data_IF_501699161374
#
_entry.id   IF_501699161374
#
_cell.length_a   1.000
_cell.length_b   1.000
_cell.length_c   1.000
_cell.angle_alpha   90.00
_cell.angle_beta   90.00
_cell.angle_gamma   90.00
#
_symmetry.space_group_name_H-M   'P 1'
#
loop_
_entity.id
_entity.type
_entity.pdbx_description
1 polymer ?
#
# COMPACT_ATOMS: atom_id res chain seq x y z
N UNK A 1 -15.69 28.87 -19.48
CA UNK A 1 -16.28 29.76 -18.71
C UNK A 1 -16.09 31.13 -19.66
N UNK A 2 -17.95 31.11 -19.89
CA UNK A 2 -18.19 32.68 -20.37
C UNK A 2 -18.50 33.36 -19.74
N UNK A 3 -18.15 34.75 -19.05
CA UNK A 3 -17.90 35.73 -18.10
C UNK A 3 -19.04 37.22 -18.82
N UNK A 4 -19.94 37.12 -18.20
CA UNK A 4 -20.74 38.54 -18.29
C UNK A 4 -19.45 39.84 -17.74
N UNK A 5 -19.77 40.63 -18.82
CA UNK A 5 -19.38 41.94 -18.33
C UNK A 5 -20.44 43.08 -18.02
N UNK A 6 -20.50 43.78 -17.07
CA UNK A 6 -21.28 44.26 -16.22
C UNK A 6 -20.10 45.76 -16.54
N UNK A 7 -21.37 47.05 -17.22
CA UNK A 7 -20.46 48.29 -17.01
C UNK A 7 -21.62 49.07 -15.97
N UNK A 8 -20.60 49.96 -15.88
CA UNK A 8 -20.74 51.00 -14.57
C UNK A 8 -22.48 51.82 -15.53
N UNK A 9 -23.27 52.34 -14.76
CA UNK A 9 -24.17 52.73 -15.25
C UNK A 9 -25.31 51.66 -15.61
N UNK A 10 -24.91 50.74 -16.04
CA UNK A 10 -26.24 49.71 -16.20
C UNK A 10 -26.91 48.92 -14.94
N UNK A 11 -28.47 48.81 -15.38
CA UNK A 11 -29.65 48.55 -14.75
C UNK A 11 -29.86 46.47 -14.39
N UNK A 12 -28.76 46.59 -12.78
CA UNK A 12 -28.61 45.05 -12.73
C UNK A 12 -29.78 44.21 -13.36
N UNK A 13 -29.08 42.82 -14.42
CA UNK A 13 -30.89 42.26 -14.60
C UNK A 13 -30.84 41.00 -13.85
N UNK A 14 -31.87 40.27 -13.48
CA UNK A 14 -31.24 38.91 -12.87
C UNK A 14 -30.45 37.89 -13.60
N UNK A 15 -30.78 37.80 -14.70
CA UNK A 15 -29.86 36.81 -15.69
C UNK A 15 -28.53 37.38 -15.09
N UNK A 16 -28.05 38.03 -14.86
CA UNK A 16 -26.44 38.90 -14.25
C UNK A 16 -26.04 37.96 -13.47
N UNK A 17 -27.14 37.81 -12.42
CA UNK A 17 -27.10 36.37 -10.93
C UNK A 17 -26.46 35.09 -11.30
N UNK A 18 -28.05 34.79 -12.64
CA UNK A 18 -28.35 33.39 -12.77
C UNK A 18 -27.17 33.02 -13.49
N UNK A 19 -26.20 33.46 -14.41
CA UNK A 19 -25.00 33.25 -14.94
C UNK A 19 -23.86 32.78 -14.59
N UNK A 20 -23.81 33.90 -13.07
CA UNK A 20 -22.67 33.21 -12.56
C UNK A 20 -22.82 31.88 -11.34
N UNK A 21 -24.69 31.28 -11.18
CA UNK A 21 -24.41 30.04 -11.00
C UNK A 21 -24.95 29.11 -12.00
N UNK A 22 -25.31 29.17 -13.33
CA UNK A 22 -24.78 28.27 -14.37
C UNK A 22 -23.69 27.98 -14.33
N UNK A 23 -22.32 29.11 -14.75
CA UNK A 23 -21.21 29.11 -14.70
C UNK A 23 -20.42 27.89 -14.20
N UNK A 24 -20.76 28.29 -12.14
CA UNK A 24 -20.21 27.77 -11.36
C UNK A 24 -20.29 25.83 -11.56
N UNK A 25 -22.03 25.37 -11.87
CA UNK A 25 -22.35 24.62 -12.13
C UNK A 25 -21.37 23.87 -13.32
N UNK A 26 -21.68 24.46 -13.82
CA UNK A 26 -20.71 24.01 -15.50
C UNK A 26 -19.14 23.61 -14.94
N UNK A 27 -18.43 24.98 -14.87
CA UNK A 27 -16.68 24.03 -14.20
C UNK A 27 -17.06 23.62 -12.82
N UNK A 28 -17.52 23.28 -11.98
CA UNK A 28 -17.79 22.20 -11.58
C UNK A 28 -17.94 20.60 -12.00
N UNK A 29 -19.19 20.83 -13.09
CA UNK A 29 -19.21 19.75 -13.96
C UNK A 29 -17.58 18.94 -14.59
N UNK A 30 -17.28 20.34 -15.15
CA UNK A 30 -16.18 19.97 -15.66
C UNK A 30 -14.82 19.63 -15.11
N UNK A 31 -14.70 20.03 -14.07
CA UNK A 31 -13.87 19.51 -12.96
C UNK A 31 -14.35 18.04 -12.67
N UNK A 32 -15.57 17.70 -12.52
CA UNK A 32 -15.51 15.98 -12.49
C UNK A 32 -15.39 15.34 -13.24
N UNK A 33 -15.66 15.89 -13.96
CA UNK A 33 -15.52 15.07 -15.70
C UNK A 33 -13.75 14.83 -15.93
N UNK A 34 -12.98 15.65 -15.16
CA UNK A 34 -11.29 15.49 -15.21
C UNK A 34 -10.98 14.47 -14.29
N UNK A 35 -12.06 14.03 -13.18
CA UNK A 35 -11.07 13.47 -11.86
C UNK A 35 -12.20 11.91 -12.34
N UNK A 36 -12.72 12.25 -12.92
CA UNK A 36 -14.02 10.59 -12.92
C UNK A 36 -13.97 10.26 -14.17
N UNK A 37 -13.73 10.53 -15.50
CA UNK A 37 -13.83 10.37 -16.41
C UNK A 37 -14.94 10.89 -17.17
N UNK A 38 -15.40 10.31 -18.53
CA UNK A 38 -16.67 10.59 -18.95
C UNK A 38 -17.85 10.83 -18.77
N UNK A 39 -18.98 11.90 -18.11
CA UNK A 39 -19.97 11.74 -17.72
C UNK A 39 -21.12 11.15 -18.18
N UNK A 40 -20.68 10.68 -19.74
CA UNK A 40 -21.80 9.63 -20.23
C UNK A 40 -21.74 8.80 -19.77
N UNK A 41 -20.11 7.77 -19.27
CA UNK A 41 -20.30 6.35 -18.78
C UNK A 41 -20.55 6.27 -17.64
N UNK A 42 -20.13 7.17 -17.02
CA UNK A 42 -19.38 6.88 -15.63
C UNK A 42 -20.24 8.16 -14.40
N UNK A 43 -20.73 7.55 -12.91
CA UNK A 43 -21.11 8.19 -11.86
C UNK A 43 -20.45 7.88 -10.84
N UNK A 44 -20.30 9.05 -9.62
CA UNK A 44 -19.68 8.35 -8.83
C UNK A 44 -20.72 8.83 -7.84
N UNK A 45 -20.17 8.35 -6.29
CA UNK A 45 -21.24 8.39 -5.17
C UNK A 45 -20.17 8.42 -4.29
N UNK A 46 -20.53 9.51 -3.09
CA UNK A 46 -20.35 9.31 -1.52
C UNK A 46 -21.27 9.04 -0.46
N UNK A 47 -21.12 8.68 0.78
CA UNK A 47 -21.79 8.13 1.45
C UNK A 47 -23.12 7.15 1.50
N UNK A 48 -23.89 7.10 1.18
CA UNK A 48 -25.25 6.12 1.47
C UNK A 48 -25.02 4.59 2.18
N UNK A 49 -24.10 4.90 3.58
CA UNK A 49 -23.82 3.98 4.31
C UNK A 49 -25.20 2.98 4.71
N UNK A 50 -25.43 1.72 4.27
CA UNK A 50 -26.30 0.87 4.44
C UNK A 50 -26.56 0.49 5.67
N UNK A 51 -27.11 0.13 6.59
CA UNK A 51 -27.42 -0.40 8.06
C UNK A 51 -28.90 -1.27 7.71
N UNK A 52 -28.30 -2.42 8.05
CA UNK A 52 -29.66 -3.45 7.64
C UNK A 52 -30.74 -3.43 9.56
N UNK A 53 -31.88 -3.47 9.51
CA UNK A 53 -33.17 -3.61 10.50
C UNK A 53 -32.86 -5.39 11.20
N UNK A 54 -32.09 -4.98 12.55
CA UNK A 54 -32.34 -6.47 13.39
C UNK A 54 -33.86 -6.98 13.29
N UNK A 55 -34.55 -5.80 13.78
CA UNK A 55 -36.17 -5.94 14.00
C UNK A 55 -37.33 -5.83 13.28
N UNK A 56 -36.89 -5.64 11.79
CA UNK A 56 -37.38 -5.32 10.42
C UNK A 56 -36.87 -5.58 9.38
N UNK A 57 -38.19 -5.83 7.98
CA UNK A 57 -37.68 -5.92 6.58
C UNK A 57 -37.45 -4.28 6.34
N UNK A 58 -36.28 -3.75 6.70
CA UNK A 58 -36.00 -2.98 6.42
C UNK A 58 -34.54 -1.75 6.71
N UNK A 59 -34.12 -1.50 6.13
CA UNK A 59 -32.44 -0.66 5.80
C UNK A 59 -32.46 0.78 5.74
N UNK A 60 -31.80 1.12 6.63
CA UNK A 60 -31.50 2.45 7.09
C UNK A 60 -30.39 2.89 5.53
N UNK A 61 -30.79 3.58 4.66
CA UNK A 61 -29.64 4.27 3.95
C UNK A 61 -29.06 5.35 4.01
N UNK A 62 -27.90 5.90 4.81
CA UNK A 62 -27.49 6.75 5.52
C UNK A 62 -27.81 8.15 3.76
N UNK A 63 -27.13 9.23 4.37
CA UNK A 63 -27.32 10.39 4.19
C UNK A 63 -26.18 10.53 2.35
N UNK A 64 -25.86 10.95 1.41
CA UNK A 64 -24.59 11.10 0.63
C UNK A 64 -25.06 11.92 -0.65
N UNK A 65 -24.13 12.02 -1.42
CA UNK A 65 -24.28 12.63 -2.72
C UNK A 65 -23.97 11.78 -3.93
N UNK A 66 -24.55 12.08 -5.12
CA UNK A 66 -24.21 11.56 -6.16
C UNK A 66 -24.22 12.32 -7.35
N UNK A 67 -22.37 12.41 -8.03
CA UNK A 67 -21.91 13.07 -9.36
C UNK A 67 -22.52 12.54 -10.43
N UNK A 68 -23.87 12.65 -11.24
CA UNK A 68 -23.68 11.43 -12.47
C UNK A 68 -24.22 12.64 -13.71
N UNK A 69 -24.18 11.75 -15.44
CA UNK A 69 -24.86 12.74 -15.91
C UNK A 69 -26.46 13.69 -15.64
N UNK A 70 -26.25 14.83 -16.27
CA UNK A 70 -27.72 15.59 -16.17
C UNK A 70 -27.55 17.03 -17.06
N UNK A 71 -28.68 17.40 -17.56
CA UNK A 71 -28.45 18.35 -17.75
C UNK A 71 -27.73 20.17 -17.13
N UNK A 72 -27.22 20.80 -17.89
CA UNK A 72 -26.67 22.35 -17.36
C UNK A 72 -27.82 23.07 -16.60
N UNK A 73 -29.07 23.04 -17.22
CA UNK A 73 -30.53 23.71 -16.90
C UNK A 73 -31.99 22.53 -17.43
N UNK A 74 -32.00 21.86 -17.17
CA UNK A 74 -33.46 21.35 -18.16
C UNK A 74 -34.26 22.33 -18.62
N UNK A 75 -34.79 22.91 -18.03
CA UNK A 75 -36.19 24.13 -17.69
C UNK A 75 -35.10 25.64 -17.58
N UNK A 76 -35.69 26.75 -18.17
CA UNK A 76 -35.19 28.19 -18.16
C UNK A 76 -35.36 28.70 -16.68
N UNK A 77 -34.58 29.37 -16.46
CA UNK A 77 -34.38 29.60 -15.08
C UNK A 77 -34.41 30.96 -14.61
N UNK A 78 -35.11 31.55 -13.50
CA UNK A 78 -35.93 33.27 -13.62
C UNK A 78 -36.84 33.91 -14.01
N UNK A 79 -37.00 35.11 -13.98
CA UNK A 79 -37.96 35.69 -14.10
C UNK A 79 -38.32 36.11 -15.95
N UNK A 80 -39.63 36.33 -16.39
CA UNK A 80 -40.05 36.34 -17.37
C UNK A 80 -39.63 37.26 -18.28
N UNK A 81 -38.68 38.04 -18.19
CA UNK A 81 -38.23 39.48 -18.39
C UNK A 81 -36.55 39.56 -18.67
N UNK A 82 -35.77 38.61 -17.83
CA UNK A 82 -34.58 38.75 -17.52
C UNK A 82 -33.90 37.47 -17.25
N UNK A 83 -34.69 36.43 -17.17
CA UNK A 83 -33.93 34.77 -16.96
C UNK A 83 -32.79 34.18 -18.20
N UNK A 84 -32.89 32.99 -17.85
CA UNK A 84 -31.87 32.04 -18.89
C UNK A 84 -32.67 31.17 -19.33
N UNK A 85 -32.30 30.95 -20.81
CA UNK A 85 -32.86 30.14 -21.32
C UNK A 85 -32.50 28.38 -21.20
N UNK A 86 -33.16 27.68 -21.21
CA UNK A 86 -32.61 26.36 -20.79
C UNK A 86 -31.09 25.53 -21.95
N UNK A 87 -30.68 24.89 -20.99
CA UNK A 87 -29.30 24.70 -21.71
C UNK A 87 -29.13 23.01 -21.28
N UNK A 88 -29.88 21.95 -22.30
CA UNK A 88 -29.84 20.80 -22.07
C UNK A 88 -28.42 19.99 -22.11
N UNK A 89 -27.22 20.99 -22.45
CA UNK A 89 -26.21 20.34 -22.82
C UNK A 89 -25.93 19.31 -21.75
N UNK A 90 -25.25 17.99 -21.77
CA UNK A 90 -25.24 17.00 -20.45
C UNK A 90 -23.69 16.94 -20.02
N UNK A 91 -23.27 17.22 -19.09
CA UNK A 91 -22.80 17.68 -17.84
C UNK A 91 -22.41 16.08 -16.60
N UNK A 92 -21.17 16.40 -15.56
CA UNK A 92 -21.53 16.54 -14.54
C UNK A 92 -22.37 17.27 -13.61
N UNK A 93 -23.93 16.97 -12.80
CA UNK A 93 -24.66 17.43 -11.95
C UNK A 93 -24.09 16.62 -10.30
N UNK A 94 -23.88 17.38 -9.76
CA UNK A 94 -24.10 16.99 -8.16
C UNK A 94 -25.40 16.92 -7.42
N UNK A 95 -25.98 15.99 -7.19
CA UNK A 95 -27.21 15.27 -6.53
C UNK A 95 -27.24 15.27 -4.78
N UNK A 96 -28.13 15.74 -4.32
CA UNK A 96 -27.97 15.77 -3.00
C UNK A 96 -28.77 14.41 -2.26
N UNK A 97 -28.79 13.76 -1.59
CA UNK A 97 -29.64 12.54 -0.82
C UNK A 97 -29.50 12.67 1.10
N UNK A 98 -30.82 13.54 1.05
CA UNK A 98 -30.87 13.24 2.82
C UNK A 98 -31.33 11.39 3.00
N UNK A 99 -30.94 10.39 2.43
CA UNK A 99 -31.03 8.94 2.84
C UNK A 99 -32.95 8.84 3.17
N UNK A 100 -32.33 7.40 3.74
CA UNK A 100 -33.84 7.26 4.24
C UNK A 100 -33.72 5.78 4.85
N UNK A 101 -35.04 4.99 5.13
CA UNK A 101 -35.80 3.81 5.47
C UNK A 101 -36.58 3.21 4.73
N UNK A 102 -35.59 2.04 3.68
CA UNK A 102 -36.22 1.54 2.19
C UNK A 102 -36.66 -0.03 3.03
N UNK A 103 -37.93 -0.09 2.62
CA UNK A 103 -38.62 -1.19 3.07
C UNK A 103 -38.01 -2.59 1.64
N UNK A 104 -37.82 -3.83 2.47
CA UNK A 104 -37.92 -5.13 1.57
C UNK A 104 -39.14 -6.08 1.72
N UNK A 105 -39.07 -6.80 0.80
CA UNK A 105 -39.55 -8.15 0.41
C UNK A 105 -38.51 -9.51 0.92
N UNK A 106 -39.00 -10.15 1.46
CA UNK A 106 -37.92 -11.10 1.58
C UNK A 106 -38.07 -12.20 0.28
N UNK A 107 -36.64 -12.91 0.51
CA UNK A 107 -36.53 -13.69 -0.75
C UNK A 107 -36.41 -12.51 -1.98
N UNK A 108 -36.21 -11.17 -1.78
CA UNK A 108 -35.96 -10.43 -2.78
C UNK A 108 -34.44 -9.95 -3.12
N UNK A 109 -33.48 -9.96 -4.67
CA UNK A 109 -33.03 -9.82 -5.16
C UNK A 109 -33.14 -8.72 -6.01
N UNK A 110 -32.65 -7.52 -5.42
CA UNK A 110 -33.06 -5.62 -6.37
C UNK A 110 -32.06 -4.86 -6.32
N UNK A 111 -31.94 -3.72 -7.08
CA UNK A 111 -30.68 -2.91 -6.74
C UNK A 111 -31.35 -1.67 -6.41
N UNK A 112 -30.64 -0.92 -5.31
CA UNK A 112 -30.89 0.33 -4.36
C UNK A 112 -30.10 1.45 -5.64
N UNK A 113 -31.21 2.40 -6.37
CA UNK A 113 -30.93 3.13 -7.37
C UNK A 113 -30.92 4.41 -6.10
N UNK A 114 -30.44 5.54 -7.12
CA UNK A 114 -30.37 7.06 -6.90
C UNK A 114 -30.52 7.14 -8.16
N UNK A 115 -32.09 7.54 -8.14
CA UNK A 115 -32.80 8.54 -9.12
C UNK A 115 -32.64 10.27 -9.21
N UNK A 116 -31.57 10.60 -9.87
CA UNK A 116 -31.39 11.99 -9.44
C UNK A 116 -32.35 12.93 -10.28
N UNK A 117 -32.03 13.96 -10.21
CA UNK A 117 -33.28 15.04 -10.81
C UNK A 117 -33.13 16.43 -10.54
N UNK A 118 -33.40 17.49 -11.00
CA UNK A 118 -33.58 18.70 -10.54
C UNK A 118 -34.91 19.13 -10.70
N UNK A 119 -35.43 19.87 -9.69
CA UNK A 119 -36.98 20.57 -9.40
C UNK A 119 -36.91 21.94 -8.92
N UNK A 120 -37.91 22.86 -9.03
CA UNK A 120 -37.85 24.26 -8.71
C UNK A 120 -39.42 24.27 -7.26
N UNK A 121 -38.57 24.59 -6.22
CA UNK A 121 -39.33 24.69 -5.31
C UNK A 121 -39.18 25.65 -4.36
N UNK A 122 -39.92 25.71 -3.35
CA UNK A 122 -40.29 26.91 -2.22
C UNK A 122 -41.12 28.07 -2.94
N UNK A 123 -42.17 27.69 -3.04
CA UNK A 123 -42.92 28.68 -4.00
C UNK A 123 -43.28 29.63 -2.97
N UNK A 124 -42.79 31.07 -3.96
CA UNK A 124 -43.09 31.73 -2.93
C UNK A 124 -43.66 33.29 -3.53
N UNK A 125 -45.05 34.18 -3.32
CA UNK A 125 -45.13 34.69 -3.55
C UNK A 125 -44.07 36.59 -3.02
N UNK A 126 -43.31 36.60 -4.60
CA UNK A 126 -42.43 37.95 -4.37
C UNK A 126 -42.51 39.10 -4.48
N UNK A 127 -42.25 40.55 -4.35
CA UNK A 127 -42.45 41.53 -4.25
C UNK A 127 -41.91 41.76 -6.20
N UNK A 128 -42.83 42.42 -6.87
CA UNK A 128 -42.11 43.13 -8.38
C UNK A 128 -42.10 44.67 -8.01
N UNK A 129 -41.03 44.95 -8.68
CA UNK A 129 -41.30 46.69 -9.02
C UNK A 129 -42.48 47.27 -10.09
N UNK A 130 -43.23 47.97 -9.77
CA UNK A 130 -44.17 48.72 -10.80
C UNK A 130 -43.70 49.97 -11.33
N UNK A 131 -42.93 49.63 -12.28
CA UNK A 131 -42.39 50.92 -13.31
C UNK A 131 -43.82 51.82 -14.13
N UNK A 132 -45.38 51.43 -13.67
CA UNK A 132 -45.83 52.73 -14.32
C UNK A 132 -46.34 53.05 -13.14
N UNK A 133 -46.16 52.82 -11.44
CA UNK A 133 -46.28 53.52 -10.66
C UNK A 133 -45.58 53.17 -9.58
N UNK A 134 -44.33 53.56 -8.83
CA UNK A 134 -42.86 53.07 -8.42
C UNK A 134 -43.32 53.36 -7.05
N UNK A 135 -44.34 54.33 -6.57
CA UNK A 135 -44.68 54.03 -5.19
C UNK A 135 -45.31 52.87 -4.82
N UNK A 136 -45.85 51.67 -5.91
CA UNK A 136 -46.43 51.05 -5.50
C UNK A 136 -45.25 49.17 -5.48
N UNK A 137 -45.24 48.65 -4.58
CA UNK A 137 -45.27 47.06 -5.02
C UNK A 137 -46.65 46.30 -5.19
N UNK A 138 -45.76 44.83 -6.74
CA UNK A 138 -47.03 44.38 -7.10
C UNK A 138 -46.32 43.03 -6.42
N UNK A 139 -47.57 42.86 -6.22
CA UNK A 139 -47.46 41.06 -5.55
C UNK A 139 -47.38 40.17 -6.96
N UNK A 140 -46.32 39.33 -7.08
CA UNK A 140 -46.16 38.64 -8.57
C UNK A 140 -45.89 39.55 -9.65
N UNK A 141 -45.65 38.82 -10.71
CA UNK A 141 -45.50 39.10 -11.97
C UNK A 141 -46.97 40.03 -12.41
N UNK A 142 -46.94 41.12 -12.97
CA UNK A 142 -47.91 42.09 -13.16
C UNK A 142 -48.88 42.38 -11.99
N UNK A 143 -48.87 42.33 -10.76
CA UNK A 143 -49.78 42.26 -9.55
C UNK A 143 -50.76 41.41 -9.80
N UNK A 144 -50.57 39.66 -9.99
CA UNK A 144 -51.58 38.70 -9.90
C UNK A 144 -51.44 37.70 -8.92
N UNK A 145 -50.94 38.29 -7.75
CA UNK A 145 -50.34 37.69 -6.50
C UNK A 145 -50.13 35.76 -7.05
N UNK A 146 -49.45 35.12 -7.92
CA UNK A 146 -48.93 34.31 -8.58
C UNK A 146 -47.62 34.00 -7.56
N UNK A 147 -47.56 32.61 -7.10
CA UNK A 147 -46.25 32.25 -6.00
C UNK A 147 -45.14 32.02 -7.60
N UNK A 148 -43.47 32.29 -7.18
CA UNK A 148 -42.92 31.54 -8.33
C UNK A 148 -41.95 31.01 -7.37
N UNK A 149 -41.49 30.14 -7.61
CA UNK A 149 -40.01 29.38 -7.03
C UNK A 149 -39.09 30.03 -7.36
N UNK A 150 -38.57 29.82 -5.69
CA UNK A 150 -37.05 30.82 -5.43
C UNK A 150 -35.72 29.64 -5.08
N UNK A 151 -36.29 28.32 -5.14
CA UNK A 151 -34.67 27.56 -5.14
C UNK A 151 -34.87 26.40 -6.36
N UNK A 152 -33.99 26.07 -7.25
CA UNK A 152 -33.58 24.44 -7.54
C UNK A 152 -33.08 23.81 -7.11
N UNK A 153 -33.71 22.66 -7.05
CA UNK A 153 -32.58 21.80 -6.20
C UNK A 153 -32.36 20.49 -7.16
N UNK A 154 -30.88 20.26 -6.85
CA UNK A 154 -30.34 18.89 -7.59
C UNK A 154 -30.89 17.65 -6.27
N UNK A 155 -31.63 17.00 -6.36
CA UNK A 155 -31.74 15.97 -5.65
C UNK A 155 -31.99 14.75 -6.24
N UNK A 156 -31.36 13.80 -4.94
CA UNK A 156 -31.56 11.93 -5.54
C UNK A 156 -32.43 11.09 -4.79
N UNK A 157 -33.32 11.10 -5.37
CA UNK A 157 -34.05 10.14 -4.36
C UNK A 157 -34.26 8.54 -4.75
N UNK A 158 -34.12 7.58 -3.22
CA UNK A 158 -33.74 6.31 -3.35
C UNK A 158 -34.92 4.89 -3.55
N UNK A 159 -34.70 4.61 -4.69
CA UNK A 159 -35.37 3.60 -5.71
C UNK A 159 -35.52 2.43 -5.13
N UNK A 160 -35.52 0.91 -4.73
CA UNK A 160 -35.06 0.07 -4.73
C UNK A 160 -36.28 -1.04 -5.05
N UNK A 161 -35.45 -1.37 -6.40
CA UNK A 161 -36.45 -2.30 -7.97
C UNK A 161 -35.54 -3.23 -8.63
N UNK A 162 -35.73 -4.28 -9.04
CA UNK A 162 -35.45 -5.20 -9.81
C UNK A 162 -34.80 -5.42 -10.80
N UNK A 163 -35.51 -4.08 -11.89
CA UNK A 163 -35.28 -3.57 -12.88
C UNK A 163 -35.06 -1.74 -12.97
N UNK A 164 -33.78 -1.05 -13.37
CA UNK A 164 -33.68 -0.01 -13.81
C UNK A 164 -35.00 0.86 -13.75
N UNK A 165 -35.59 1.84 -12.88
CA UNK A 165 -36.43 2.96 -13.36
C UNK A 165 -36.33 3.84 -14.60
N UNK A 166 -37.42 4.83 -15.22
CA UNK A 166 -37.05 5.11 -16.09
C UNK A 166 -36.24 6.56 -15.36
N UNK A 167 -35.40 6.87 -16.41
CA UNK A 167 -34.36 8.62 -15.88
C UNK A 167 -35.12 9.35 -16.02
N UNK A 168 -35.20 10.25 -14.95
CA UNK A 168 -36.07 11.61 -15.20
C UNK A 168 -35.43 12.70 -16.69
N UNK A 169 -36.22 13.52 -16.77
CA UNK A 169 -35.59 14.30 -18.29
C UNK A 169 -34.38 15.44 -17.26
N UNK A 170 -33.30 15.77 -18.05
CA UNK A 170 -32.31 16.21 -17.89
C UNK A 170 -31.51 15.58 -16.11
N UNK A 171 -31.91 14.38 -16.36
CA UNK A 171 -31.43 13.70 -14.84
C UNK A 171 -31.05 12.44 -15.15
N UNK A 172 -30.68 11.37 -14.55
CA UNK A 172 -29.89 10.51 -14.21
C UNK A 172 -30.22 9.04 -13.13
N UNK A 173 -29.78 7.89 -13.55
CA UNK A 173 -30.04 6.72 -12.66
C UNK A 173 -28.71 6.24 -12.48
N UNK A 174 -28.47 5.95 -10.48
CA UNK A 174 -27.08 5.69 -10.35
C UNK A 174 -27.41 4.33 -9.91
N UNK A 175 -27.19 3.40 -10.16
CA UNK A 175 -26.95 1.67 -9.56
C UNK A 175 -26.26 1.91 -8.65
N UNK A 176 -26.77 2.12 -6.94
CA UNK A 176 -25.88 2.09 -5.59
C UNK A 176 -25.53 0.64 -4.82
N UNK A 177 -26.24 -0.25 -4.98
CA UNK A 177 -26.29 -1.67 -3.84
C UNK A 177 -26.99 -2.44 -4.60
N UNK A 178 -26.06 -3.70 -5.11
CA UNK A 178 -27.27 -4.75 -5.06
C UNK A 178 -27.83 -5.12 -3.31
N UNK A 179 -29.01 -5.59 -3.01
CA UNK A 179 -29.68 -6.08 -2.29
C UNK A 179 -30.12 -7.49 -2.36
N UNK A 180 -29.55 -8.29 -1.24
CA UNK A 180 -30.18 -9.63 -1.27
C UNK A 180 -30.73 -9.68 -0.27
N UNK A 181 -32.05 -10.86 -0.05
CA UNK A 181 -32.78 -10.58 1.06
C UNK A 181 -33.09 -12.45 1.10
N UNK A 182 -32.55 -12.90 2.43
CA UNK A 182 -32.90 -14.49 2.42
C UNK A 182 -34.35 -14.57 2.26
N UNK A 183 -34.82 -15.80 1.45
CA UNK A 183 -36.24 -16.22 1.38
C UNK A 183 -36.64 -16.84 2.97
N UNK A 184 -38.03 -16.37 3.11
CA UNK A 184 -38.53 -16.19 4.41
C UNK A 184 -38.16 -15.55 5.77
N UNK A 185 -37.11 -14.50 5.18
CA UNK A 185 -36.57 -13.63 6.31
C UNK A 185 -37.66 -12.87 7.15
N UNK A 186 -37.73 -12.25 8.11
CA UNK A 186 -38.81 -11.38 9.37
C UNK A 186 -38.31 -10.12 9.16
N UNK A 187 -36.78 -10.38 9.66
CA UNK A 187 -36.32 -8.96 9.41
C UNK A 187 -34.59 -9.01 8.86
N UNK A 188 -33.88 -7.44 8.28
CA UNK A 188 -33.59 -7.63 7.49
C UNK A 188 -31.61 -7.96 7.96
N UNK A 189 -31.65 -8.76 9.19
CA UNK A 189 -30.39 -8.99 10.23
C UNK A 189 -29.58 -9.96 8.84
N UNK A 190 -29.92 -10.70 8.26
CA UNK A 190 -29.33 -11.63 6.79
C UNK A 190 -29.19 -11.17 5.42
N UNK A 191 -29.98 -9.73 5.58
CA UNK A 191 -29.87 -9.03 4.04
C UNK A 191 -28.38 -8.69 3.72
N UNK A 192 -27.61 -9.07 2.52
CA UNK A 192 -26.76 -8.92 2.19
C UNK A 192 -26.51 -7.32 1.49
N UNK A 193 -25.39 -6.54 1.36
CA UNK A 193 -25.22 -5.24 0.39
C UNK A 193 -24.20 -5.45 -0.28
N UNK A 194 -24.18 -5.03 -1.52
CA UNK A 194 -23.08 -5.06 -2.18
C UNK A 194 -23.02 -3.83 -3.22
N UNK A 195 -21.88 -3.14 -2.59
CA UNK A 195 -21.48 -1.51 -3.38
C UNK A 195 -21.01 -1.80 -4.78
N UNK A 196 -21.77 -1.12 -5.75
CA UNK A 196 -22.05 -1.11 -7.17
C UNK A 196 -21.12 -0.26 -7.31
N UNK A 197 -20.68 0.25 -9.06
CA UNK A 197 -19.32 0.73 -9.78
C UNK A 197 -19.31 2.35 -9.10
N UNK A 198 -20.49 2.93 -8.84
CA UNK A 198 -20.36 4.16 -8.68
C UNK A 198 -19.60 4.37 -7.48
N UNK A 199 -19.07 3.67 -6.04
CA UNK A 199 -18.57 3.68 -5.33
C UNK A 199 -16.68 4.15 -5.48
N UNK A 200 -15.93 5.14 -5.79
CA UNK A 200 -14.67 5.37 -5.32
C UNK A 200 -13.99 5.37 -4.51
N UNK A 201 -12.71 4.46 -4.77
CA UNK A 201 -12.01 5.09 -3.43
C UNK A 201 -11.20 6.48 -2.95
N UNK A 202 -11.74 6.77 -1.70
CA UNK A 202 -11.08 8.28 -1.61
C UNK A 202 -9.68 8.48 -1.43
N UNK A 203 -9.46 9.32 -1.45
CA UNK A 203 -7.69 10.00 -1.25
C UNK A 203 -6.92 9.18 -0.24
N UNK A 204 -6.98 8.88 0.68
CA UNK A 204 -6.94 8.45 2.10
C UNK A 204 -6.88 6.66 1.98
N UNK A 205 -7.88 6.32 1.21
CA UNK A 205 -8.10 4.65 0.83
C UNK A 205 -6.72 4.56 -0.51
N UNK A 206 -6.52 4.89 -1.44
CA UNK A 206 -5.89 4.92 -2.34
C UNK A 206 -4.18 5.37 -1.80
N UNK A 207 -4.15 5.03 -0.26
CA UNK A 207 -2.83 5.00 0.00
C UNK A 207 -2.28 3.61 0.20
N UNK A 208 -3.58 2.86 0.17
CA UNK A 208 -3.08 1.60 0.78
C UNK A 208 -2.00 0.85 -0.26
N UNK A 209 -1.00 -0.35 0.08
CA UNK A 209 -0.42 -0.95 -0.53
C UNK A 209 0.74 0.15 -1.45
N UNK A 210 0.69 1.64 -1.18
CA UNK A 210 1.58 1.72 -1.74
C UNK A 210 3.45 1.96 -1.21
N UNK A 211 4.51 1.95 -2.08
CA UNK A 211 5.51 1.82 -1.47
C UNK A 211 5.99 3.34 -1.45
N UNK A 212 6.59 3.27 0.19
CA UNK A 212 6.79 4.91 0.25
C UNK A 212 8.32 4.89 0.75
N UNK A 213 9.43 4.13 0.57
CA UNK A 213 10.88 4.21 0.66
C UNK A 213 11.57 2.93 1.39
N UNK A 214 13.07 2.76 1.61
CA UNK A 214 13.44 1.89 1.57
C UNK A 214 14.11 2.13 3.22
N UNK A 215 14.82 1.90 4.05
CA UNK A 215 15.75 1.87 5.06
C UNK A 215 16.81 0.48 4.97
N UNK A 216 17.97 0.77 4.48
CA UNK A 216 19.13 -0.14 4.94
C UNK A 216 20.44 0.19 5.86
N UNK A 217 20.54 -0.84 6.82
CA UNK A 217 21.65 -0.83 7.81
C UNK A 217 22.70 -1.97 7.06
N UNK A 218 23.87 -1.35 6.98
CA UNK A 218 25.16 -2.34 7.05
C UNK A 218 25.52 -1.98 8.05
N UNK A 219 25.39 -1.21 9.18
CA UNK A 219 25.86 -1.46 10.88
C UNK A 219 24.44 -0.56 11.75
N UNK A 220 24.58 -1.47 13.33
CA UNK A 220 23.61 -1.76 14.09
C UNK A 220 23.27 -0.33 13.94
N UNK A 221 21.62 -0.43 14.34
CA UNK A 221 21.11 1.15 14.30
C UNK A 221 19.84 1.00 15.18
N UNK A 222 18.93 2.10 14.91
CA UNK A 222 17.27 1.77 15.08
C UNK A 222 16.73 2.37 14.13
N UNK A 223 15.38 1.68 13.61
CA UNK A 223 15.09 1.37 12.62
C UNK A 223 13.77 2.41 13.09
N UNK A 224 13.56 3.38 12.43
CA UNK A 224 11.90 4.58 12.47
C UNK A 224 10.94 4.19 11.83
N UNK A 225 9.40 3.18 11.98
CA UNK A 225 8.76 3.81 10.69
C UNK A 225 8.38 5.35 10.14
N UNK A 226 8.25 5.56 8.80
CA UNK A 226 7.51 6.63 8.66
C UNK A 226 5.92 7.07 9.02
N UNK A 227 5.71 8.00 9.18
CA UNK A 227 4.48 8.40 9.33
C UNK A 227 3.53 7.81 8.75
N UNK A 228 3.43 7.62 7.61
CA UNK A 228 2.26 6.90 6.60
C UNK A 228 2.54 5.07 6.46
N UNK A 229 3.84 4.48 7.08
CA UNK A 229 3.74 3.32 7.27
C UNK A 229 3.14 1.98 7.96
N UNK A 230 2.63 1.71 7.04
CA UNK A 230 1.62 0.72 8.02
C UNK A 230 2.04 -1.15 7.80
N UNK A 231 2.67 -1.24 6.83
CA UNK A 231 3.39 -2.54 6.77
C UNK A 231 5.22 -2.13 6.27
N UNK A 232 6.07 -2.79 6.64
CA UNK A 232 7.31 -3.25 6.14
C UNK A 232 7.61 -4.46 5.72
N UNK A 233 8.30 -4.68 4.42
CA UNK A 233 8.87 -5.60 4.07
C UNK A 233 10.38 -5.78 4.35
N UNK A 234 10.60 -6.67 5.00
CA UNK A 234 12.20 -6.98 5.61
C UNK A 234 12.67 -7.99 5.15
N UNK A 235 14.44 -7.65 4.60
CA UNK A 235 15.02 -8.91 4.16
C UNK A 235 16.45 -8.59 4.60
N UNK A 236 17.00 -9.72 5.36
CA UNK A 236 18.02 -9.87 6.31
C UNK A 236 19.47 -10.94 6.08
N UNK A 237 19.81 -10.96 6.85
CA UNK A 237 20.79 -11.79 6.79
C UNK A 237 22.25 -11.39 7.89
N UNK A 238 22.67 -12.84 8.67
CA UNK A 238 23.15 -13.23 9.36
C UNK A 238 24.70 -12.59 8.59
N UNK A 239 26.18 -12.60 9.53
CA UNK A 239 27.31 -12.44 9.13
C UNK A 239 27.69 -13.85 8.25
N UNK A 240 28.27 -14.12 7.44
CA UNK A 240 29.40 -14.96 7.00
C UNK A 240 30.38 -15.16 8.21
N UNK A 241 30.91 -16.27 8.39
CA UNK A 241 31.88 -17.32 9.29
C UNK A 241 33.56 -17.05 8.34
N UNK A 242 34.53 -16.55 9.52
CA UNK A 242 35.61 -16.83 8.50
C UNK A 242 36.37 -18.02 7.94
N UNK A 243 37.07 -18.17 7.03
CA UNK A 243 37.61 -19.44 7.26
C UNK A 243 38.60 -19.94 7.87
N UNK A 244 38.73 -21.33 8.08
CA UNK A 244 39.40 -22.17 8.91
C UNK A 244 40.94 -21.75 8.82
N UNK A 245 41.74 -21.45 9.91
CA UNK A 245 43.31 -21.49 9.91
C UNK A 245 44.37 -22.74 9.80
N UNK A 246 45.33 -22.57 8.49
CA UNK A 246 46.07 -23.73 8.31
C UNK A 246 46.90 -23.99 9.33
N UNK A 247 47.43 -24.81 9.84
CA UNK A 247 48.50 -24.81 11.05
C UNK A 247 49.68 -24.76 10.17
N UNK A 248 50.60 -23.84 11.42
CA UNK A 248 52.13 -24.06 11.00
C UNK A 248 53.32 -25.24 10.90
N UNK A 249 53.56 -25.85 9.73
CA UNK A 249 53.99 -27.49 10.01
C UNK A 249 55.37 -27.37 10.28
N UNK A 250 55.45 -28.53 10.94
CA UNK A 250 56.47 -28.76 11.68
C UNK A 250 58.09 -28.67 10.72
N UNK A 251 58.10 -28.47 9.67
CA UNK A 251 58.34 -29.21 8.29
C UNK A 251 57.93 -29.07 6.97
N UNK A 252 58.90 -29.29 5.96
CA UNK A 252 58.50 -29.37 4.73
C UNK A 252 58.00 -30.74 3.67
N UNK A 253 57.59 -31.46 4.67
CA UNK A 253 57.13 -32.46 4.62
C UNK A 253 55.63 -32.83 4.91
N UNK A 254 55.36 -31.83 5.46
CA UNK A 254 53.71 -31.47 5.92
C UNK A 254 53.33 -30.58 5.61
N UNK A 255 51.68 -30.43 5.46
CA UNK A 255 50.94 -29.44 4.68
C UNK A 255 50.06 -29.23 5.26
N UNK A 256 48.86 -28.34 5.36
CA UNK A 256 47.80 -28.47 6.73
C UNK A 256 46.65 -26.90 5.74
N UNK A 257 45.59 -27.80 5.49
CA UNK A 257 44.27 -27.14 4.33
C UNK A 257 43.44 -26.75 5.81
N UNK A 258 42.98 -25.53 5.97
CA UNK A 258 41.90 -24.90 6.50
C UNK A 258 40.44 -25.33 5.79
N UNK A 259 39.38 -25.27 6.19
CA UNK A 259 37.76 -24.96 5.72
C UNK A 259 37.27 -23.70 5.63
N UNK A 260 36.67 -23.51 4.41
CA UNK A 260 35.88 -22.43 4.60
C UNK A 260 34.81 -22.53 5.48
N UNK A 261 34.92 -20.86 5.90
CA UNK A 261 33.26 -20.77 6.51
C UNK A 261 32.19 -20.90 6.09
N UNK A 262 30.65 -20.92 7.02
CA UNK A 262 29.75 -20.49 6.98
C UNK A 262 29.03 -19.63 6.37
N UNK A 263 28.03 -19.50 5.44
CA UNK A 263 27.32 -18.37 5.40
C UNK A 263 26.36 -18.10 6.65
N UNK A 264 25.74 -16.69 6.86
CA UNK A 264 24.54 -16.64 7.39
C UNK A 264 23.50 -17.09 6.52
N UNK A 265 22.66 -16.85 8.44
CA UNK A 265 21.46 -17.35 8.03
C UNK A 265 20.64 -16.16 7.34
N UNK A 266 19.36 -16.45 6.40
CA UNK A 266 18.61 -15.46 5.36
C UNK A 266 17.32 -15.41 5.99
N UNK A 267 16.20 -14.28 5.96
CA UNK A 267 14.57 -14.64 6.11
C UNK A 267 14.47 -13.28 5.10
N UNK A 268 13.12 -13.33 4.45
CA UNK A 268 12.28 -12.33 3.72
C UNK A 268 11.26 -12.63 4.76
N UNK A 269 10.41 -11.33 5.31
CA UNK A 269 9.25 -11.30 6.07
C UNK A 269 8.41 -10.13 5.87
N UNK A 270 7.22 -9.73 6.04
CA UNK A 270 6.16 -8.86 6.22
C UNK A 270 5.91 -8.23 7.59
N UNK A 271 6.40 -7.27 8.18
CA UNK A 271 5.89 -6.74 9.69
C UNK A 271 5.00 -5.83 9.46
N UNK A 272 4.32 -5.73 10.80
CA UNK A 272 3.00 -4.68 11.14
C UNK A 272 4.10 -3.57 11.84
N UNK A 273 3.71 -2.36 11.26
CA UNK A 273 4.36 -0.80 11.94
C UNK A 273 3.30 0.11 12.01
N UNK A 274 2.22 -0.71 11.90
CA UNK A 274 0.98 0.59 11.70
C UNK A 274 1.05 1.45 12.88
N UNK A 275 1.84 1.08 14.49
CA UNK A 275 1.94 1.90 15.81
C UNK A 275 2.70 2.92 15.46
N UNK A 276 3.53 2.58 14.61
CA UNK A 276 4.84 3.85 14.04
C UNK A 276 6.09 3.13 15.87
N UNK A 277 6.09 1.83 16.33
CA UNK A 277 6.51 1.78 17.09
C UNK A 277 8.15 1.51 16.33
N UNK A 278 9.01 2.01 17.03
CA UNK A 278 10.59 1.77 16.74
C UNK A 278 11.23 0.41 16.76
N UNK A 279 12.39 0.01 16.30
CA UNK A 279 12.32 -1.38 16.05
C UNK A 279 14.52 -1.15 16.34
N UNK A 280 14.86 -2.14 17.24
CA UNK A 280 16.32 -1.93 17.10
C UNK A 280 17.16 -2.44 16.45
N UNK A 281 17.87 -2.79 15.49
CA UNK A 281 18.40 -3.37 14.49
C UNK A 281 20.03 -3.45 14.89
N UNK A 282 20.17 -4.72 15.02
CA UNK A 282 21.73 -5.32 15.00
C UNK A 282 22.07 -6.24 13.66
N UNK A 283 23.26 -5.20 13.35
CA UNK A 283 23.86 -6.04 12.21
C UNK A 283 25.07 -7.43 12.25
N UNK A 284 25.19 -8.03 12.51
CA UNK A 284 25.92 -9.03 12.42
C UNK A 284 27.64 -8.45 11.99
N UNK A 285 28.36 -8.94 12.71
CA UNK A 285 30.14 -8.82 12.07
C UNK A 285 30.72 -10.28 11.95
N UNK A 286 31.56 -10.63 11.11
CA UNK A 286 32.13 -11.89 10.90
C UNK A 286 33.17 -11.55 12.47
N UNK A 287 33.36 -12.93 12.77
CA UNK A 287 34.55 -13.61 13.55
C UNK A 287 35.81 -13.57 12.67
N UNK A 288 36.87 -13.65 13.80
CA UNK A 288 38.47 -13.20 13.11
C UNK A 288 38.14 -14.77 13.01
N UNK A 289 39.44 -15.37 11.71
CA UNK A 289 39.80 -16.88 12.03
C UNK A 289 40.98 -17.02 13.50
N UNK A 290 40.61 -17.85 14.01
CA UNK A 290 41.26 -18.58 15.45
C UNK A 290 42.44 -19.72 14.47
N UNK A 291 43.21 -19.59 15.39
CA UNK A 291 44.97 -20.92 14.86
C UNK A 291 44.52 -21.52 16.03
N UNK A 292 43.17 -22.17 16.66
CA UNK A 292 42.85 -22.99 17.60
C UNK A 292 41.93 -24.08 16.90
N UNK A 293 41.52 -25.35 17.53
CA UNK A 293 40.54 -26.29 17.03
C UNK A 293 39.41 -25.84 17.55
N UNK A 294 38.74 -24.60 17.79
CA UNK A 294 37.50 -24.24 18.27
C UNK A 294 36.98 -23.55 17.28
N UNK A 295 36.05 -23.82 16.78
CA UNK A 295 35.25 -23.03 15.71
C UNK A 295 34.54 -21.37 16.24
N UNK A 296 34.87 -20.61 16.09
CA UNK A 296 34.04 -19.65 15.98
C UNK A 296 32.67 -19.36 15.28
N UNK A 297 31.85 -18.70 15.83
CA UNK A 297 30.75 -17.96 15.02
C UNK A 297 30.74 -16.52 15.30
N UNK A 298 30.50 -16.24 13.65
CA UNK A 298 30.47 -14.77 13.25
C UNK A 298 29.12 -14.12 13.92
N UNK A 299 28.85 -13.12 13.93
CA UNK A 299 27.53 -11.74 14.93
C UNK A 299 26.16 -12.62 13.94
N UNK A 300 25.21 -12.40 14.56
CA UNK A 300 23.83 -12.85 14.15
C UNK A 300 23.28 -11.40 14.14
N UNK A 301 22.24 -11.21 13.11
CA UNK A 301 21.45 -9.98 12.49
C UNK A 301 20.63 -9.90 13.27
N UNK A 302 19.89 -8.63 14.06
CA UNK A 302 18.23 -9.06 14.73
C UNK A 302 17.54 -7.51 13.85
N UNK A 303 16.33 -8.08 13.95
CA UNK A 303 15.51 -6.94 13.69
C UNK A 303 14.40 -7.02 15.01
N UNK A 304 14.52 -5.90 16.00
CA UNK A 304 14.32 -5.85 17.19
C UNK A 304 14.58 -7.16 18.04
N UNK A 305 13.20 -7.59 18.94
CA UNK A 305 13.42 -9.01 19.59
C UNK A 305 12.84 -10.14 18.52
N UNK A 306 12.19 -9.65 17.85
CA UNK A 306 11.24 -10.27 16.50
C UNK A 306 11.67 -11.65 15.76
N UNK A 307 13.09 -11.15 14.79
CA UNK A 307 13.68 -12.12 14.25
C UNK A 307 15.08 -12.34 14.37
N UNK A 308 15.70 -13.05 14.02
CA UNK A 308 17.03 -13.51 14.01
C UNK A 308 17.71 -13.96 12.88
N UNK A 309 18.86 -13.72 12.08
CA UNK A 309 19.55 -14.07 11.72
C UNK A 309 21.10 -14.61 12.18
N UNK A 310 21.33 -15.90 12.36
CA UNK A 310 22.48 -16.17 13.11
C UNK A 310 23.48 -16.31 11.82
N UNK A 311 24.74 -15.67 12.57
CA UNK A 311 25.80 -15.64 11.58
C UNK A 311 26.70 -17.44 11.27
N UNK A 312 27.44 -17.08 10.20
CA UNK A 312 28.03 -18.69 10.04
C UNK A 312 29.18 -18.68 11.09
N UNK A 313 29.27 -20.63 11.18
CA UNK A 313 30.24 -20.85 11.88
C UNK A 313 31.76 -20.50 11.08
N UNK A 314 32.74 -20.65 11.89
CA UNK A 314 34.29 -20.78 11.20
C UNK A 314 34.70 -21.93 10.16
N UNK A 315 35.57 -22.18 9.36
CA UNK A 315 35.81 -23.28 9.09
C UNK A 315 36.86 -24.72 9.69
N UNK A 316 36.51 -25.03 9.02
CA UNK A 316 37.15 -26.33 10.16
C UNK A 316 38.62 -26.21 10.04
N UNK A 317 39.76 -26.05 11.92
CA UNK A 317 41.12 -25.83 11.52
C UNK A 317 41.99 -27.00 10.64
N UNK A 318 42.72 -26.69 9.67
CA UNK A 318 43.67 -27.14 8.83
C UNK A 318 45.12 -27.56 10.01
N UNK A 319 44.37 -29.20 10.25
CA UNK A 319 45.80 -30.04 10.72
C UNK A 319 47.00 -30.04 9.80
N UNK A 320 48.06 -30.24 10.73
CA UNK A 320 49.26 -30.78 9.86
C UNK A 320 49.70 -32.24 9.09
N UNK A 321 49.50 -32.32 8.12
CA UNK A 321 49.20 -33.70 7.85
C UNK A 321 50.34 -34.19 6.37
N UNK A 322 51.18 -35.73 7.27
CA UNK A 322 52.73 -35.67 5.80
C UNK A 322 52.06 -35.85 4.31
N UNK A 323 53.08 -35.37 3.66
CA UNK A 323 52.86 -35.03 2.64
C UNK A 323 52.58 -36.55 1.59
N UNK A 324 52.62 -37.80 2.36
CA UNK A 324 52.09 -39.41 1.50
C UNK A 324 50.62 -39.37 2.30
N UNK A 325 50.11 -38.82 3.13
CA UNK A 325 48.74 -38.46 3.97
C UNK A 325 47.76 -38.21 3.02
N UNK A 326 46.49 -38.69 3.65
CA UNK A 326 45.47 -37.63 3.32
C UNK A 326 44.77 -37.49 4.40
N UNK A 327 44.06 -35.88 4.74
CA UNK A 327 43.54 -35.17 5.19
C UNK A 327 42.44 -34.40 5.07
N UNK A 328 41.41 -34.70 5.76
CA UNK A 328 40.01 -33.67 4.91
C UNK A 328 39.11 -33.09 6.54
N UNK A 329 39.46 -32.20 6.35
CA UNK A 329 38.62 -31.13 7.66
C UNK A 329 37.39 -31.06 7.66
N UNK A 330 36.65 -30.66 8.95
CA UNK A 330 35.64 -30.19 8.62
C UNK A 330 34.53 -29.24 8.63
N UNK A 331 33.68 -29.68 8.16
CA UNK A 331 32.15 -28.64 7.63
C UNK A 331 32.16 -27.34 8.54
N UNK A 332 32.06 -26.24 7.88
CA UNK A 332 31.42 -25.19 8.44
C UNK A 332 29.97 -25.32 8.81
N UNK A 333 29.28 -25.06 10.11
CA UNK A 333 27.82 -24.84 9.64
C UNK A 333 27.70 -23.56 9.10
N UNK A 334 26.20 -23.56 8.53
CA UNK A 334 25.83 -22.06 7.85
C UNK A 334 24.85 -21.62 9.30
N UNK A 335 24.76 -20.80 9.23
CA UNK A 335 23.59 -19.53 10.30
C UNK A 335 22.27 -19.75 10.09
N UNK A 336 22.04 -20.27 11.00
CA UNK A 336 19.96 -20.48 10.84
C UNK A 336 19.39 -19.01 10.95
N UNK A 337 17.92 -19.13 10.85
CA UNK A 337 17.26 -17.69 10.91
C UNK A 337 16.25 -18.46 11.42
N UNK A 338 15.67 -17.17 13.05
CA UNK A 338 14.67 -17.42 13.33
C UNK A 338 13.41 -16.54 13.83
N UNK A 339 11.96 -16.72 14.00
CA UNK A 339 11.43 -15.76 14.12
C UNK A 339 11.13 -16.16 15.58
N UNK A 340 11.60 -15.07 17.04
CA UNK A 340 11.70 -15.50 18.16
C UNK A 340 9.97 -14.83 18.72
N UNK A 341 9.36 -14.00 17.88
CA UNK A 341 8.27 -13.11 18.30
C UNK A 341 7.09 -12.97 17.00
N UNK A 342 5.90 -13.02 17.07
CA UNK A 342 5.34 -14.01 15.44
C UNK A 342 3.68 -12.63 15.92
N UNK A 343 3.97 -11.67 16.52
CA UNK A 343 2.64 -10.96 17.02
C UNK A 343 2.94 -10.20 16.42
N UNK A 344 3.77 -9.45 15.48
CA UNK A 344 4.00 -8.15 14.62
C UNK A 344 4.57 -9.05 13.17
N UNK A 345 4.27 -9.88 13.20
CA UNK A 345 5.63 -10.69 12.05
C UNK A 345 3.87 -11.62 10.98
N UNK A 346 3.39 -10.16 10.03
CA UNK A 346 1.91 -10.81 9.08
C UNK A 346 2.46 -11.87 8.25
N UNK A 347 3.52 -11.88 7.80
CA UNK A 347 3.77 -13.31 7.02
C UNK A 347 4.97 -13.51 6.76
N UNK A 348 5.99 -14.21 6.79
CA UNK A 348 7.23 -14.84 6.29
C UNK A 348 7.35 -15.59 4.95
N UNK A 349 8.12 -14.75 3.85
CA UNK A 349 7.92 -15.08 2.56
C UNK A 349 8.93 -16.74 2.36
N UNK A 350 10.34 -16.33 2.80
CA UNK A 350 11.03 -17.28 2.43
C UNK A 350 11.99 -17.30 4.29
N UNK A 351 12.52 -18.36 4.47
CA UNK A 351 13.79 -18.13 5.74
C UNK A 351 14.47 -19.42 4.97
N UNK A 352 15.33 -19.49 5.29
CA UNK A 352 16.94 -20.39 5.06
C UNK A 352 17.73 -20.66 5.70
N UNK A 353 18.23 -21.25 6.35
CA UNK A 353 19.47 -21.65 6.84
C UNK A 353 20.88 -21.14 5.97
N UNK A 354 22.27 -20.72 6.31
CA UNK A 354 22.93 -20.11 5.55
C UNK A 354 23.62 -21.65 4.41
N UNK A 355 24.10 -21.28 3.62
CA UNK A 355 25.06 -22.88 3.20
C UNK A 355 26.30 -23.18 4.29
N UNK A 356 26.41 -24.10 4.23
CA UNK A 356 27.50 -24.75 4.85
C UNK A 356 28.76 -24.66 4.03
N UNK A 357 30.07 -24.42 5.08
CA UNK A 357 31.06 -24.05 4.25
C UNK A 357 31.80 -25.35 4.18
N UNK A 358 33.21 -25.43 2.95
CA UNK A 358 33.63 -27.49 2.85
C UNK A 358 34.64 -27.26 3.87
N UNK A 359 35.24 -28.45 4.33
CA UNK A 359 36.57 -28.47 4.84
C UNK A 359 37.53 -28.71 4.03
N UNK A 360 39.07 -28.28 4.33
CA UNK A 360 39.75 -27.96 3.65
C UNK A 360 40.75 -29.34 3.86
N UNK A 361 41.51 -29.33 2.24
CA UNK A 361 41.74 -31.21 2.26
C UNK A 361 43.16 -30.75 1.92
N UNK A 362 43.94 -32.45 2.54
CA UNK A 362 45.42 -32.15 2.24
C UNK A 362 45.39 -33.46 1.65
N UNK A 363 46.09 -33.65 -0.01
CA UNK A 363 46.31 -34.96 -0.43
C UNK A 363 47.44 -35.20 -0.96
N UNK A 364 48.49 -35.65 -0.52
CA UNK A 364 49.88 -36.12 -1.51
C UNK A 364 50.78 -35.13 -1.09
N UNK A 365 50.44 -34.23 -0.28
CA UNK A 365 51.60 -33.22 -0.14
C UNK A 365 50.85 -31.99 -1.37
N UNK A 366 49.63 -32.05 -1.32
CA UNK A 366 48.49 -31.20 -2.00
C UNK A 366 47.85 -30.36 -1.36
N UNK A 367 47.90 -28.53 -1.18
CA UNK A 367 46.97 -28.32 -0.52
C UNK A 367 45.63 -28.00 -1.18
N UNK A 368 44.41 -28.17 -0.30
CA UNK A 368 43.06 -27.69 -0.95
C UNK A 368 42.45 -27.27 -0.17
N UNK A 369 42.87 -25.43 0.70
CA UNK A 369 41.76 -24.86 1.46
C UNK A 369 40.12 -24.72 0.42
N UNK A 370 39.35 -24.84 2.40
CA UNK A 370 38.03 -24.52 1.63
C UNK A 370 37.62 -23.54 0.79
N UNK A 371 36.87 -23.20 -0.32
CA UNK A 371 36.38 -22.40 -1.61
C UNK A 371 35.02 -21.47 -0.13
N UNK A 372 35.52 -20.02 -0.06
CA UNK A 372 34.61 -19.18 0.31
C UNK A 372 33.40 -19.83 -0.05
N UNK A 373 31.99 -19.58 1.03
CA UNK A 373 30.77 -19.83 0.77
C UNK A 373 29.74 -18.66 0.50
N UNK A 374 29.17 -18.67 -1.10
CA UNK A 374 28.09 -17.43 -1.13
C UNK A 374 26.75 -17.73 -0.35
N UNK A 375 26.34 -16.23 -0.14
CA UNK A 375 25.04 -16.27 0.05
C UNK A 375 24.15 -15.51 -0.91
N UNK A 376 22.89 -15.48 -0.71
CA UNK A 376 21.82 -14.45 -1.87
C UNK A 376 22.35 -13.33 -1.69
N UNK A 377 23.43 -12.65 -0.89
CA UNK A 377 23.77 -11.47 -1.15
C UNK A 377 25.23 -11.17 -0.67
N UNK A 378 26.02 -12.03 -0.98
CA UNK A 378 27.72 -11.90 -1.09
C UNK A 378 28.37 -12.81 -1.82
N UNK A 379 29.29 -13.19 -1.89
CA UNK A 379 30.15 -14.28 -2.62
C UNK A 379 31.36 -14.71 -1.83
N UNK A 380 31.64 -15.91 -1.92
CA UNK A 380 32.55 -16.42 -1.18
C UNK A 380 34.14 -16.11 -2.44
N UNK A 381 34.74 -16.54 -2.02
CA UNK A 381 36.37 -16.30 -2.11
C UNK A 381 37.07 -17.44 -2.89
N UNK A 382 37.95 -17.12 -3.58
CA UNK A 382 39.23 -18.18 -3.87
C UNK A 382 40.27 -18.31 -2.66
N UNK A 383 40.86 -19.64 -2.95
CA UNK A 383 41.72 -19.57 -1.59
C UNK A 383 43.08 -19.75 -2.05
N UNK A 384 44.21 -19.94 -1.36
CA UNK A 384 45.77 -19.80 -1.75
C UNK A 384 46.67 -21.18 -0.68
N UNK A 385 47.54 -22.10 -2.01
CA UNK A 385 47.55 -23.08 -1.52
C UNK A 385 48.71 -22.90 -0.28
N UNK A 386 49.82 -22.14 -0.66
CA UNK A 386 50.77 -21.29 0.65
C UNK A 386 50.27 -20.01 1.16
N UNK A 387 49.15 -19.38 1.82
CA UNK A 387 49.23 -18.31 2.21
C UNK A 387 47.45 -18.20 2.68
N UNK A 388 47.45 -16.79 3.56
CA UNK A 388 45.90 -16.72 4.35
C UNK A 388 44.95 -16.68 3.19
N UNK A 389 43.79 -17.14 3.33
CA UNK A 389 42.40 -17.07 3.04
C UNK A 389 42.10 -15.62 2.64
N UNK A 390 41.04 -15.84 1.31
CA UNK A 390 40.87 -13.83 0.81
C UNK A 390 39.31 -14.12 1.58
N UNK A 391 39.10 -12.96 1.93
CA UNK A 391 37.79 -12.76 2.88
C UNK A 391 37.07 -12.60 1.40
N UNK A 392 35.68 -12.65 2.18
CA UNK A 392 34.45 -12.83 1.51
C UNK A 392 33.89 -11.48 1.02
N UNK A 393 33.44 -11.06 -0.08
CA UNK A 393 32.74 -9.76 -0.57
C UNK A 393 31.18 -9.89 -0.05
N UNK A 394 30.50 -8.87 -0.63
CA UNK A 394 29.12 -8.33 -0.16
C UNK A 394 28.28 -9.02 1.35
N UNK A 395 27.26 -9.69 1.87
CA UNK A 395 26.64 -9.38 2.60
C UNK A 395 26.67 -11.14 3.26
N UNK A 396 26.56 -11.51 4.25
CA UNK A 396 26.41 -12.85 4.73
C UNK A 396 27.30 -13.80 4.15
N UNK A 397 28.32 -13.96 3.29
CA UNK A 397 29.30 -14.80 2.44
C UNK A 397 30.23 -15.38 3.44
N UNK A 398 30.60 -16.91 3.44
CA UNK A 398 31.60 -16.93 4.49
C UNK A 398 33.26 -16.92 3.65
N UNK A 399 34.11 -16.80 4.77
CA UNK A 399 35.51 -16.77 3.70
C UNK A 399 36.11 -17.85 3.62
N UNK A 400 37.17 -17.99 2.82
CA UNK A 400 37.71 -19.00 2.40
C UNK A 400 38.78 -19.53 3.15
N UNK A 401 39.50 -20.70 3.18
CA UNK A 401 40.26 -21.36 3.70
C UNK A 401 41.77 -20.58 3.90
N UNK A 402 42.75 -20.91 4.62
CA UNK A 402 44.05 -20.72 4.63
C UNK A 402 44.71 -21.94 4.33
N UNK A 403 46.20 -22.04 3.59
CA UNK A 403 46.61 -22.97 2.98
C UNK A 403 48.06 -22.71 3.51
N UNK A 404 49.14 -24.15 4.35
CA UNK A 404 50.09 -23.59 4.29
C UNK A 404 50.89 -24.93 3.72
N UNK A 405 52.09 -25.45 3.20
CA UNK A 405 53.14 -26.30 2.51
C UNK A 405 54.35 -25.94 3.66
N UNK A 406 54.30 -24.82 4.15
CA UNK A 406 55.48 -24.54 4.84
C UNK A 406 55.08 -24.29 6.36
N UNK A 407 56.94 -23.77 7.14
CA UNK A 407 56.31 -23.41 8.55
C UNK A 407 55.93 -22.69 8.98
N UNK A 408 55.18 -21.84 8.43
CA UNK A 408 54.16 -20.60 8.63
C UNK A 408 52.68 -21.23 8.39
N UNK A 409 52.03 -20.59 9.65
CA UNK A 409 50.71 -21.00 9.64
C UNK A 409 50.19 -19.21 9.07
N UNK A 410 48.89 -20.03 8.20
CA UNK A 410 47.86 -18.78 7.53
C UNK A 410 46.45 -18.78 8.33
N UNK A 411 46.09 -17.49 8.18
CA UNK A 411 44.36 -17.59 8.60
C UNK A 411 43.62 -17.86 7.85
N UNK A 412 42.52 -18.24 7.65
CA UNK A 412 41.63 -17.86 6.85
C UNK A 412 40.55 -16.91 6.49
N UNK A 413 40.32 -16.27 5.47
CA UNK A 413 39.72 -15.14 5.15
C UNK A 413 38.38 -15.00 5.88
N UNK A 414 37.89 -13.66 6.27
CA UNK A 414 37.32 -13.15 7.02
C UNK A 414 35.72 -13.74 5.93
N UNK A 415 34.65 -13.66 7.12
CA UNK A 415 33.43 -13.68 6.51
C UNK A 415 32.86 -11.97 6.26
N UNK A 416 31.62 -12.02 5.26
CA UNK A 416 31.27 -10.64 5.21
C UNK A 416 30.01 -10.28 6.04
N UNK A 417 29.97 -9.00 6.86
CA UNK A 417 28.58 -9.02 7.51
C UNK A 417 27.53 -8.99 7.25
N UNK A 418 26.43 -8.80 7.66
CA UNK A 418 24.99 -8.84 7.85
C UNK A 418 24.81 -7.59 7.16
N UNK A 419 23.33 -7.75 6.59
CA UNK A 419 22.34 -6.50 6.05
C UNK A 419 20.90 -6.98 6.97
N UNK A 420 20.49 -5.99 7.13
CA UNK A 420 19.04 -5.40 7.37
C UNK A 420 18.53 -4.68 6.21
N UNK A 421 17.72 -4.32 5.29
CA UNK A 421 17.05 -3.93 4.20
C UNK A 421 15.39 -3.89 4.54
N UNK A 422 14.62 -2.65 4.63
CA UNK A 422 13.67 -2.33 5.47
C UNK A 422 12.13 -1.67 4.08
N UNK A 423 11.87 -2.12 3.78
CA UNK A 423 10.88 -1.36 2.95
C UNK A 423 9.44 -1.22 3.19
N UNK A 424 9.37 0.32 3.26
CA UNK A 424 7.74 0.94 3.96
C UNK A 424 6.63 0.88 2.89
N UNK A 425 5.74 0.17 3.21
CA UNK A 425 4.28 0.14 2.65
C UNK A 425 3.37 0.92 3.17
N UNK A 426 2.55 1.94 3.04
CA UNK A 426 1.16 2.62 3.30
C UNK A 426 -0.15 1.74 3.49
#
# INVERSE_FOLDING_TARGET
MQRRIVYQGQIPLDADLLWGERNLKTALGQALNLLYGDFSTVSAAFGFSVTPSASALTIAVGSGVVASSGAIDEAAFGGNGGGISADTSAQFVVYGCAGGSITLTAGQTATLYAVCSEADTDETVLPFYNADNPSQTQAGPGNAGTSLPVTRLAQAELVLAAEAPASPSGGAIVPLYTVTVPAGATTAAGATTKALTAFYPTVPQLERGRYLGTQKFTSSGTYTPSNRARMARVRMCGAGGPGGYAQANSDTSHVSAGGSGGAGGEIEFWFDVSDGSAQSITVGASAESTNTNIQSTSGSSWFGAAVECQGGNEGGYGVTTGNTSLSIGVQAGGGPAYVHDSTKVLSVVYQKQGQGGAGGWAINGTVYPGIGTPSGWGAGTYTTDNGPGTAASGFGAGGAGGGSNTTSGYAGGLGSAGVVIIEEYA
#
